data_IF_902894390444
#
_entry.id   IF_902894390444
#
_cell.length_a   1.000
_cell.length_b   1.000
_cell.length_c   1.000
_cell.angle_alpha   90.00
_cell.angle_beta   90.00
_cell.angle_gamma   90.00
#
_symmetry.space_group_name_H-M   'P 1'
#
loop_
_entity.id
_entity.type
_entity.pdbx_description
1 polymer ?
#
# COMPACT_ATOMS: atom_id res chain seq x y z
N UNK A 1 -22.77 -3.54 1.16
CA UNK A 1 -22.64 -3.72 -0.64
C UNK A 1 -24.05 -3.73 -1.15
N UNK A 2 -24.70 -4.95 -0.09
CA UNK A 2 -25.89 -5.54 -0.89
C UNK A 2 -26.89 -4.55 -0.61
N UNK A 3 -26.68 -3.71 0.41
CA UNK A 3 -27.68 -2.75 0.75
C UNK A 3 -27.72 -1.57 -0.31
N UNK A 4 -26.34 -0.73 -0.73
CA UNK A 4 -25.93 0.15 -1.68
C UNK A 4 -26.72 -0.18 -3.24
N UNK A 5 -26.44 -1.56 -3.62
CA UNK A 5 -27.36 -2.56 -4.76
C UNK A 5 -28.80 -2.43 -4.84
N UNK A 6 -29.52 -2.81 -3.71
CA UNK A 6 -30.91 -2.64 -3.60
C UNK A 6 -31.28 -1.85 -3.87
N UNK A 7 -30.77 -0.72 -2.83
CA UNK A 7 -31.73 0.77 -3.25
C UNK A 7 -31.12 1.89 -3.95
N UNK A 8 -30.36 1.68 -4.46
CA UNK A 8 -30.05 2.69 -5.87
C UNK A 8 -28.95 1.37 -6.95
N UNK A 9 -29.89 0.79 -7.49
CA UNK A 9 -29.59 0.07 -8.75
C UNK A 9 -28.70 0.95 -9.89
N UNK A 10 -29.69 1.74 -10.92
CA UNK A 10 -28.87 2.58 -11.31
C UNK A 10 -27.74 3.51 -11.30
N UNK A 11 -27.78 3.87 -10.07
CA UNK A 11 -26.03 4.59 -9.44
C UNK A 11 -25.11 3.54 -9.29
N UNK A 12 -25.62 2.34 -8.79
CA UNK A 12 -24.90 1.02 -8.99
C UNK A 12 -24.30 0.49 -10.28
N UNK A 13 -24.71 0.74 -11.58
CA UNK A 13 -24.58 0.45 -12.93
C UNK A 13 -23.75 1.96 -13.00
N UNK A 14 -23.98 2.93 -13.08
CA UNK A 14 -23.54 4.10 -13.74
C UNK A 14 -21.99 4.46 -13.19
N UNK A 15 -21.75 3.99 -11.97
CA UNK A 15 -20.52 3.72 -11.53
C UNK A 15 -19.43 2.67 -12.58
N UNK A 16 -20.19 1.57 -12.77
CA UNK A 16 -19.29 0.96 -14.03
C UNK A 16 -18.80 1.67 -15.12
N UNK A 17 -19.72 2.97 -15.94
CA UNK A 17 -19.39 3.70 -16.50
C UNK A 17 -18.77 5.02 -15.96
N UNK A 18 -17.39 4.96 -15.48
CA UNK A 18 -16.74 6.66 -15.19
C UNK A 18 -16.34 7.78 -16.06
N UNK A 19 -18.10 8.04 -16.50
CA UNK A 19 -17.92 9.27 -17.12
C UNK A 19 -17.85 10.44 -16.29
N UNK A 20 -16.71 11.22 -16.94
CA UNK A 20 -16.38 12.50 -15.25
C UNK A 20 -15.97 12.07 -13.93
N UNK A 21 -15.27 10.71 -13.93
CA UNK A 21 -14.72 10.21 -12.64
C UNK A 21 -14.11 10.93 -12.11
N UNK A 22 -13.14 11.61 -12.31
CA UNK A 22 -12.44 12.32 -11.78
C UNK A 22 -13.01 14.16 -11.08
N UNK A 23 -14.36 14.31 -11.66
CA UNK A 23 -15.24 15.03 -10.92
C UNK A 23 -16.26 14.77 -9.71
N UNK A 24 -16.64 13.50 -10.03
CA UNK A 24 -17.48 12.81 -9.36
C UNK A 24 -16.97 12.50 -8.14
N UNK A 25 -15.40 12.17 -7.86
CA UNK A 25 -15.19 10.66 -7.18
C UNK A 25 -14.20 11.59 -5.96
N UNK A 26 -14.41 10.88 -4.68
CA UNK A 26 -13.78 11.60 -3.62
C UNK A 26 -13.20 10.17 -3.06
N UNK A 27 -11.70 10.40 -3.07
CA UNK A 27 -11.19 9.04 -2.37
C UNK A 27 -10.34 9.27 -0.97
N UNK A 28 -11.19 8.67 0.07
CA UNK A 28 -10.57 8.07 1.44
C UNK A 28 -9.41 7.59 1.41
N UNK A 29 -8.64 7.92 1.75
CA UNK A 29 -7.41 7.27 2.01
C UNK A 29 -7.22 6.95 3.31
N UNK A 30 -7.23 5.30 4.03
CA UNK A 30 -7.74 5.41 5.49
C UNK A 30 -6.11 4.70 5.49
N UNK A 31 -5.34 5.06 6.85
CA UNK A 31 -4.25 4.80 7.14
C UNK A 31 -4.08 4.44 8.50
N UNK A 32 -3.70 3.35 9.34
CA UNK A 32 -3.70 3.02 10.35
C UNK A 32 -2.02 2.35 11.06
N UNK A 33 -1.96 2.29 12.33
CA UNK A 33 -0.80 2.40 12.80
C UNK A 33 -0.98 0.62 13.69
N UNK A 34 -1.71 -0.11 12.39
CA UNK A 34 -1.36 -1.85 12.92
C UNK A 34 0.19 -2.21 12.83
N UNK A 35 0.83 -2.75 13.85
CA UNK A 35 1.93 -4.04 13.49
C UNK A 35 1.32 -4.99 12.44
N UNK A 36 1.88 -5.33 11.12
CA UNK A 36 1.47 -6.07 10.56
C UNK A 36 2.27 -6.25 9.39
N UNK A 37 2.67 -6.98 8.84
CA UNK A 37 3.86 -7.01 7.46
C UNK A 37 3.15 -8.41 6.61
N UNK A 38 3.79 -7.92 5.28
CA UNK A 38 3.56 -9.01 4.87
C UNK A 38 4.97 -9.51 4.34
N UNK A 39 5.26 -11.03 3.83
CA UNK A 39 6.27 -11.68 3.85
C UNK A 39 6.09 -11.70 2.31
N UNK A 40 6.73 -11.70 1.78
CA UNK A 40 7.25 -11.87 -0.06
C UNK A 40 7.83 -13.37 -0.36
N UNK A 41 7.52 -14.32 -0.77
CA UNK A 41 7.98 -15.39 -1.50
C UNK A 41 7.87 -15.89 -2.90
N UNK A 42 8.48 -17.06 -3.24
CA UNK A 42 8.53 -17.62 -4.58
C UNK A 42 7.62 -18.40 -4.14
N UNK A 43 6.33 -18.75 -4.99
CA UNK A 43 6.37 -20.32 -4.90
C UNK A 43 5.51 -20.87 -6.32
N UNK A 44 5.79 -22.11 -6.90
CA UNK A 44 5.67 -22.82 -7.97
C UNK A 44 4.18 -22.64 -8.16
N UNK A 45 3.65 -22.62 -9.19
CA UNK A 45 2.19 -22.46 -9.42
C UNK A 45 2.04 -23.56 -10.84
N UNK A 46 1.33 -24.81 -10.51
CA UNK A 46 0.81 -25.86 -11.55
C UNK A 46 0.46 -25.12 -12.53
N UNK A 47 -0.45 -23.55 -13.12
CA UNK A 47 -0.94 -23.78 -14.42
C UNK A 47 0.70 -22.95 -15.10
N UNK A 48 1.36 -22.96 -14.24
CA UNK A 48 2.76 -21.65 -14.96
C UNK A 48 3.86 -22.77 -15.39
N UNK A 49 3.49 -23.94 -16.12
CA UNK A 49 4.26 -24.97 -16.33
C UNK A 49 5.63 -24.84 -15.36
N UNK A 50 5.62 -24.54 -14.12
CA UNK A 50 7.10 -24.72 -13.51
C UNK A 50 7.03 -23.56 -12.95
N UNK A 51 7.02 -22.64 -13.29
CA UNK A 51 7.56 -21.67 -13.51
C UNK A 51 7.11 -20.97 -11.61
N UNK A 52 8.23 -19.79 -11.32
CA UNK A 52 7.87 -19.57 -10.02
C UNK A 52 7.49 -18.11 -10.46
N UNK A 53 6.10 -18.19 -9.13
CA UNK A 53 5.40 -16.91 -9.14
C UNK A 53 5.63 -16.08 -7.92
N UNK A 54 5.52 -15.19 -7.69
CA UNK A 54 5.74 -13.98 -6.37
C UNK A 54 3.89 -14.18 -5.65
N UNK A 55 4.60 -14.68 -4.29
CA UNK A 55 3.39 -15.11 -3.26
C UNK A 55 3.53 -13.95 -2.41
N UNK A 56 2.23 -13.43 -1.48
CA UNK A 56 2.39 -12.68 -1.11
C UNK A 56 1.57 -13.39 0.16
N UNK A 57 2.01 -13.41 1.71
CA UNK A 57 1.80 -14.06 2.38
C UNK A 57 1.85 -13.25 4.14
N UNK A 58 0.86 -12.85 4.66
CA UNK A 58 0.67 -12.38 6.21
C UNK A 58 1.40 -12.89 6.88
N UNK A 59 2.19 -12.21 7.85
CA UNK A 59 2.88 -12.60 8.71
C UNK A 59 2.01 -13.67 10.04
N UNK A 60 3.13 -14.16 10.73
CA UNK A 60 2.14 -14.98 11.62
C UNK A 60 1.40 -14.10 12.80
N UNK A 61 0.43 -14.31 13.17
CA UNK A 61 -0.48 -13.76 14.04
C UNK A 61 -1.64 -12.28 13.64
N UNK A 62 -0.96 -11.79 12.81
CA UNK A 62 -1.93 -10.36 12.68
C UNK A 62 -2.51 -11.08 11.02
N UNK A 63 -3.76 -11.65 11.22
CA UNK A 63 -4.46 -11.09 9.95
C UNK A 63 -4.45 -9.43 9.62
N UNK A 64 -3.99 -8.70 8.25
CA UNK A 64 -4.65 -7.34 7.58
C UNK A 64 -6.20 -7.19 7.66
N UNK A 65 -6.58 -6.55 8.59
CA UNK A 65 -7.63 -6.10 8.50
C UNK A 65 -8.36 -5.97 7.14
N UNK A 66 -9.27 -6.27 6.51
CA UNK A 66 -10.15 -5.61 5.26
C UNK A 66 -11.03 -4.89 6.03
N UNK A 67 -11.41 -4.84 7.01
CA UNK A 67 -12.69 -3.85 7.83
C UNK A 67 -12.05 -3.08 8.84
N UNK A 68 -12.33 -1.40 8.50
CA UNK A 68 -12.35 -0.55 9.39
C UNK A 68 -13.40 0.27 9.82
N UNK A 69 -13.96 0.13 11.16
CA UNK A 69 -15.00 0.24 11.66
C UNK A 69 -14.97 2.04 11.65
N UNK A 70 -13.99 3.00 12.30
CA UNK A 70 -13.69 4.32 11.97
C UNK A 70 -13.95 4.72 10.41
N UNK A 71 -13.36 4.10 9.58
CA UNK A 71 -13.06 4.26 8.35
C UNK A 71 -14.76 4.53 7.73
N UNK A 72 -15.68 3.02 7.67
CA UNK A 72 -16.63 2.91 7.66
C UNK A 72 -17.24 4.11 7.84
N UNK A 73 -17.47 4.54 9.47
CA UNK A 73 -18.35 5.28 9.80
C UNK A 73 -18.21 6.87 9.33
N UNK A 74 -16.70 7.17 9.33
CA UNK A 74 -16.25 8.56 8.18
C UNK A 74 -17.14 7.99 6.71
N UNK A 75 -16.94 7.46 6.18
CA UNK A 75 -17.42 7.30 4.79
C UNK A 75 -19.07 7.38 4.64
N UNK A 76 -19.88 7.00 5.36
CA UNK A 76 -21.28 7.22 5.71
C UNK A 76 -22.07 8.50 6.10
N UNK A 77 -20.68 9.10 6.83
CA UNK A 77 -21.33 10.85 7.15
C UNK A 77 -21.26 11.26 6.29
N UNK A 78 -20.12 11.16 5.72
CA UNK A 78 -19.81 12.34 3.97
C UNK A 78 -20.73 11.96 3.37
N UNK A 79 -21.46 9.91 3.13
CA UNK A 79 -22.45 10.26 1.99
C UNK A 79 -23.02 10.76 2.53
N UNK A 80 -23.77 10.79 3.71
CA UNK A 80 -25.42 11.35 4.15
C UNK A 80 -25.44 13.07 3.84
N UNK A 81 -24.22 13.09 3.84
CA UNK A 81 -24.23 14.93 3.76
C UNK A 81 -24.19 15.12 2.18
N UNK A 82 -23.37 14.28 1.70
CA UNK A 82 -22.80 14.84 0.03
C UNK A 82 -24.15 14.17 -0.88
N UNK A 83 -24.67 12.83 -0.66
CA UNK A 83 -26.05 12.59 -1.51
C UNK A 83 -25.13 11.53 -2.24
N UNK A 84 -24.14 10.92 -1.87
CA UNK A 84 -22.97 10.57 -2.79
C UNK A 84 -23.76 8.68 -2.50
N UNK A 85 -22.61 7.92 -3.47
CA UNK A 85 -22.68 6.00 -2.83
C UNK A 85 -21.45 5.77 -2.45
N UNK A 86 -21.24 5.41 -1.65
CA UNK A 86 -20.03 4.91 -1.21
C UNK A 86 -19.23 3.27 -1.99
N UNK A 87 -18.20 3.47 -2.59
CA UNK A 87 -17.72 2.46 -3.37
C UNK A 87 -16.37 2.29 -2.23
N UNK A 88 -15.88 0.92 -2.87
CA UNK A 88 -14.49 0.41 -2.36
C UNK A 88 -14.12 -0.42 -3.50
N UNK A 89 -12.98 -1.20 -3.49
CA UNK A 89 -12.71 -1.44 -4.53
C UNK A 89 -13.00 -3.12 -5.11
N UNK A 90 -13.25 -3.51 -6.23
CA UNK A 90 -13.68 -4.89 -6.65
C UNK A 90 -13.01 -6.21 -5.76
N UNK A 91 -11.91 -5.67 -5.67
CA UNK A 91 -10.86 -6.63 -4.55
C UNK A 91 -11.03 -6.65 -3.28
N UNK A 92 -11.46 -5.84 -2.86
CA UNK A 92 -12.06 -5.69 -1.17
C UNK A 92 -13.44 -6.41 -1.27
N UNK A 93 -14.19 -5.88 -1.88
CA UNK A 93 -15.96 -6.32 -2.41
C UNK A 93 -15.85 -7.63 -2.23
N UNK A 94 -15.42 -8.49 -3.40
CA UNK A 94 -15.71 -9.51 -3.59
C UNK A 94 -14.82 -11.03 -3.28
N UNK A 95 -13.32 -10.27 -2.66
CA UNK A 95 -12.74 -11.16 -2.79
C UNK A 95 -12.00 -10.97 -1.52
N UNK A 96 -12.36 -9.79 -0.53
CA UNK A 96 -12.05 -9.56 0.92
C UNK A 96 -10.38 -9.42 1.08
N UNK A 97 -10.01 -8.85 0.06
CA UNK A 97 -8.16 -8.68 -0.22
C UNK A 97 -8.06 -7.27 0.08
N UNK A 98 -7.13 -6.34 1.08
CA UNK A 98 -6.92 -5.60 1.41
C UNK A 98 -5.75 -4.98 0.13
N UNK A 99 -6.07 -3.92 -0.43
CA UNK A 99 -5.25 -2.91 -1.25
C UNK A 99 -4.42 -1.94 -0.14
N UNK A 100 -3.33 -1.81 -1.27
CA UNK A 100 -2.47 -0.45 -0.43
C UNK A 100 -1.84 0.30 -1.67
N UNK A 101 -1.25 1.08 -1.36
CA UNK A 101 -0.97 2.26 -2.22
C UNK A 101 0.35 2.40 -1.57
N UNK A 102 0.42 2.49 -0.48
CA UNK A 102 1.70 2.72 0.02
C UNK A 102 2.49 1.14 0.57
N UNK A 103 3.14 0.80 -0.44
CA UNK A 103 4.28 0.10 0.36
C UNK A 103 5.29 -0.09 0.41
N UNK A 104 5.99 -0.15 2.00
CA UNK A 104 7.05 0.23 2.66
C UNK A 104 8.16 -1.25 2.83
N UNK A 105 9.26 -1.21 3.25
CA UNK A 105 9.69 -2.02 3.56
C UNK A 105 10.63 -2.60 3.09
N UNK A 106 11.54 -3.56 2.95
CA UNK A 106 11.98 -4.58 2.04
C UNK A 106 13.56 -4.65 2.14
N UNK A 107 14.13 -2.76 2.34
CA UNK A 107 15.00 -2.50 1.88
C UNK A 107 15.45 -1.49 2.95
N UNK A 108 15.42 -2.17 4.22
CA UNK A 108 15.68 -1.17 5.58
C UNK A 108 17.22 -1.45 5.84
N UNK A 109 17.49 -0.09 6.05
CA UNK A 109 18.33 0.09 6.92
C UNK A 109 19.34 -0.71 7.92
N UNK A 110 20.19 -0.90 7.84
CA UNK A 110 20.74 -1.61 8.91
C UNK A 110 22.77 -0.80 9.47
N UNK A 111 23.20 -1.79 10.48
CA UNK A 111 24.59 -0.98 11.01
C UNK A 111 25.64 -2.36 10.03
N UNK A 112 25.34 -3.46 9.47
CA UNK A 112 25.55 -4.30 8.68
C UNK A 112 24.68 -5.20 8.14
N UNK A 113 25.01 -5.90 6.93
CA UNK A 113 24.43 -6.53 6.06
C UNK A 113 23.83 -8.01 6.83
N UNK A 114 23.84 -8.41 8.20
CA UNK A 114 22.80 -8.92 8.76
C UNK A 114 21.65 -8.21 9.42
N UNK A 115 21.86 -7.21 9.57
CA UNK A 115 21.11 -6.35 10.18
C UNK A 115 19.74 -5.26 9.41
N UNK A 116 20.32 -4.84 8.04
CA UNK A 116 19.98 -4.52 7.05
C UNK A 116 20.45 -4.75 5.54
N UNK A 117 19.76 -4.34 4.44
CA UNK A 117 19.93 -3.69 3.25
C UNK A 117 20.58 -2.71 2.78
N UNK A 118 20.54 -2.15 3.24
CA UNK A 118 21.39 -0.71 2.89
C UNK A 118 21.97 -0.29 4.34
N UNK A 119 23.24 0.68 3.83
CA UNK A 119 23.38 1.75 5.30
C UNK A 119 23.11 2.85 4.94
N UNK A 120 23.69 3.74 6.00
CA UNK A 120 23.21 4.65 6.36
C UNK A 120 23.13 6.18 5.12
N UNK A 121 24.11 5.56 4.27
CA UNK A 121 24.45 6.48 2.79
C UNK A 121 23.07 5.86 1.95
N UNK A 122 22.09 5.30 2.34
CA UNK A 122 21.31 4.04 1.65
C UNK A 122 21.72 3.87 0.36
N UNK A 123 22.87 3.03 0.58
CA UNK A 123 23.69 1.96 -0.38
C UNK A 123 23.79 0.63 0.40
N UNK A 124 23.52 -0.13 -0.85
CA UNK A 124 23.23 -1.91 -0.61
C UNK A 124 24.22 -2.05 -0.16
N UNK A 125 24.53 -2.93 1.11
CA UNK A 125 25.55 -3.71 1.22
C UNK A 125 25.59 -5.03 0.46
N UNK A 126 27.22 -4.98 -0.08
CA UNK A 126 27.55 -6.21 -1.31
C UNK A 126 27.63 -5.26 -2.22
N UNK A 127 26.85 -4.71 -2.52
CA UNK A 127 26.63 -3.82 -4.05
C UNK A 127 27.03 -2.47 -4.09
N UNK A 128 28.54 -2.33 -4.35
CA UNK A 128 29.38 -0.95 -4.40
C UNK A 128 28.32 -0.41 -5.87
N UNK A 129 28.11 1.69 -5.20
CA UNK A 129 27.40 2.01 -6.21
C UNK A 129 25.52 1.93 -6.49
N UNK A 130 25.33 0.95 -5.86
CA UNK A 130 23.54 0.31 -5.65
C UNK A 130 23.22 1.09 -4.47
N UNK A 131 22.07 2.14 -5.29
CA UNK A 131 21.43 2.61 -3.87
C UNK A 131 19.84 2.17 -4.00
N UNK A 132 19.48 2.65 -2.33
CA UNK A 132 17.69 1.97 -2.80
C UNK A 132 17.00 3.20 -1.93
N UNK A 133 16.44 4.27 -2.76
CA UNK A 133 15.85 5.53 -2.38
C UNK A 133 14.19 5.92 -2.63
N UNK A 134 13.36 4.84 -2.04
CA UNK A 134 12.19 4.54 -2.11
C UNK A 134 11.10 4.51 -0.85
N UNK A 135 10.73 4.05 -1.42
CA UNK A 135 9.44 3.72 0.37
C UNK A 135 9.73 2.03 0.64
N UNK A 136 10.63 1.73 0.15
CA UNK A 136 11.14 0.68 0.68
C UNK A 136 12.46 0.23 1.73
N UNK A 137 12.99 1.63 2.18
CA UNK A 137 13.87 1.94 2.89
C UNK A 137 13.06 2.23 4.42
N UNK A 138 11.75 1.96 4.34
CA UNK A 138 10.92 3.44 5.30
C UNK A 138 10.93 1.59 6.31
N UNK A 139 11.08 1.55 7.35
CA UNK A 139 11.16 0.12 8.17
C UNK A 139 9.81 -0.48 8.67
N UNK A 140 8.92 0.87 9.25
CA UNK A 140 7.93 0.51 9.55
C UNK A 140 6.39 1.12 8.74
N UNK A 141 5.52 0.88 9.39
CA UNK A 141 4.16 1.80 9.50
C UNK A 141 4.21 2.73 10.09
N UNK A 142 4.38 4.05 9.57
CA UNK A 142 4.17 5.44 9.83
C UNK A 142 3.19 5.83 10.48
N UNK A 143 1.98 5.47 10.46
CA UNK A 143 0.68 5.85 10.52
C UNK A 143 0.14 6.58 9.98
N UNK A 144 0.50 7.75 8.78
CA UNK A 144 0.38 8.38 8.16
C UNK A 144 0.84 8.80 6.82
N UNK A 145 0.03 9.85 5.95
CA UNK A 145 0.78 9.69 4.50
C UNK A 145 2.25 9.20 4.65
N UNK A 146 2.45 8.28 4.18
CA UNK A 146 4.46 8.25 3.64
C UNK A 146 5.57 8.91 2.91
N UNK A 147 4.54 9.65 2.29
CA UNK A 147 5.05 10.49 0.57
C UNK A 147 6.43 11.89 0.94
N UNK A 148 5.72 11.85 2.31
CA UNK A 148 6.79 13.71 3.32
C UNK A 148 7.61 12.26 3.63
N UNK A 149 8.08 11.72 4.20
CA UNK A 149 9.22 10.71 4.47
C UNK A 149 9.81 10.24 3.53
N UNK A 150 9.51 10.09 2.52
CA UNK A 150 10.38 9.36 1.82
C UNK A 150 11.04 10.42 0.73
N UNK A 151 9.77 11.52 0.66
CA UNK A 151 10.98 12.64 -0.23
C UNK A 151 11.79 12.93 0.44
N UNK A 152 11.84 13.14 2.05
CA UNK A 152 13.03 14.08 3.07
C UNK A 152 14.07 12.71 3.22
N UNK A 153 13.93 11.79 2.96
CA UNK A 153 14.60 10.35 2.94
C UNK A 153 15.53 10.45 1.90
N UNK A 154 15.01 10.71 0.19
CA UNK A 154 15.42 10.85 -0.70
C UNK A 154 16.71 11.83 -0.64
N UNK A 155 16.04 12.89 -0.56
CA UNK A 155 17.05 14.46 -0.10
C UNK A 155 17.92 13.94 0.68
N UNK A 156 17.94 13.54 1.97
CA UNK A 156 19.09 12.84 2.72
C UNK A 156 20.19 12.02 1.21
N UNK A 157 19.71 11.23 1.09
CA UNK A 157 20.49 10.20 0.70
C UNK A 157 20.90 11.18 -0.34
N UNK A 158 19.96 11.96 -1.46
CA UNK A 158 21.05 12.76 -2.35
C UNK A 158 22.40 13.31 -1.81
N UNK A 159 21.83 13.92 -0.87
CA UNK A 159 22.91 15.15 0.27
C UNK A 159 24.16 14.31 0.19
N UNK A 160 24.26 13.00 0.53
CA UNK A 160 25.26 11.89 0.61
C UNK A 160 26.01 11.63 -0.49
N UNK A 161 25.29 12.03 -1.92
CA UNK A 161 25.58 11.29 -2.72
C UNK A 161 26.93 11.41 -3.45
N UNK A 162 28.01 11.12 -3.87
CA UNK A 162 29.62 11.77 -3.92
C UNK A 162 29.56 12.58 -5.52
N UNK A 163 30.18 13.75 -4.93
CA UNK A 163 29.90 14.76 -6.66
C UNK A 163 31.27 14.04 -7.47
N UNK A 164 30.32 13.74 -8.82
CA UNK A 164 31.32 13.35 -9.82
C UNK A 164 32.30 14.65 -10.15
N UNK A 165 33.45 14.31 -9.33
CA UNK A 165 34.84 15.14 -9.61
C UNK A 165 35.47 14.70 -11.21
#
# INVERSE_FOLDING_TARGET
WGISIVRSPLQFLANFFPIDWAKKTIILLVMQPIDNYLKLNYKSRWWRLGGLSMNSQTSDGNKIPSHFPIAEKTARTIIQKTGGTAMTTYMDAIFNIPTTDHILGGARMGKDAESGVIDENCEMYNYSGMYVIDGSMIPSNLGVNPSLTITAMAEYAMSRFPENN
#
